data_IF_757367959743
#
_entry.id   IF_757367959743
#
_cell.length_a   1.000
_cell.length_b   1.000
_cell.length_c   1.000
_cell.angle_alpha   90.00
_cell.angle_beta   90.00
_cell.angle_gamma   90.00
#
_symmetry.space_group_name_H-M   'P 1'
#
loop_
_entity.id
_entity.type
_entity.pdbx_description
1 polymer ?
#
# COMPACT_ATOMS: atom_id res chain seq x y z
N UNK A 1 -6.57 -10.25 -42.81
CA UNK A 1 -7.62 -10.78 -42.29
C UNK A 1 -6.91 -11.74 -40.45
N UNK A 2 -6.14 -10.95 -40.07
CA UNK A 2 -5.56 -11.69 -39.00
C UNK A 2 -5.88 -10.53 -37.33
N UNK A 3 -6.49 -9.53 -37.68
CA UNK A 3 -7.26 -8.68 -36.70
C UNK A 3 -7.91 -9.34 -35.56
N UNK A 4 -9.56 -10.13 -36.64
CA UNK A 4 -10.02 -10.33 -35.31
C UNK A 4 -10.29 -11.54 -34.70
N UNK A 5 -9.38 -12.35 -35.01
CA UNK A 5 -8.87 -13.51 -34.01
C UNK A 5 -7.66 -12.77 -33.06
N UNK A 6 -7.32 -11.84 -33.04
CA UNK A 6 -6.10 -11.40 -31.52
C UNK A 6 -7.07 -10.84 -30.88
N UNK A 7 -8.17 -9.77 -31.30
CA UNK A 7 -9.15 -9.05 -30.88
C UNK A 7 -9.89 -9.71 -29.81
N UNK A 8 -10.51 -10.70 -30.62
CA UNK A 8 -11.23 -12.24 -29.60
C UNK A 8 -10.70 -12.72 -28.98
N UNK A 9 -9.53 -13.29 -29.01
CA UNK A 9 -8.73 -13.78 -28.35
C UNK A 9 -8.26 -12.82 -26.78
N UNK A 10 -7.90 -11.96 -26.83
CA UNK A 10 -7.86 -10.44 -26.07
C UNK A 10 -9.02 -10.65 -25.16
N UNK A 11 -10.14 -10.19 -26.09
CA UNK A 11 -11.81 -10.51 -25.35
C UNK A 11 -12.46 -11.37 -24.36
N UNK A 12 -11.79 -12.88 -25.39
CA UNK A 12 -11.94 -14.10 -24.22
C UNK A 12 -10.58 -13.88 -23.09
N UNK A 13 -10.02 -13.52 -23.44
CA UNK A 13 -8.53 -13.60 -22.27
C UNK A 13 -8.94 -12.89 -21.24
N UNK A 14 -9.81 -11.51 -21.23
CA UNK A 14 -10.13 -10.61 -20.59
C UNK A 14 -11.05 -11.17 -19.50
N UNK A 15 -12.00 -11.37 -20.36
CA UNK A 15 -13.63 -12.47 -19.45
C UNK A 15 -12.88 -13.22 -18.57
N UNK A 16 -12.13 -14.32 -18.77
CA UNK A 16 -11.55 -15.42 -18.05
C UNK A 16 -10.02 -14.93 -17.37
N UNK A 17 -9.92 -14.18 -17.07
CA UNK A 17 -8.28 -13.78 -16.73
C UNK A 17 -8.27 -12.25 -16.28
N UNK A 18 -8.88 -11.77 -16.41
CA UNK A 18 -8.66 -10.33 -16.26
C UNK A 18 -9.74 -9.74 -15.15
N UNK A 19 -11.29 -9.83 -15.58
CA UNK A 19 -12.03 -9.28 -15.17
C UNK A 19 -12.60 -9.85 -13.90
N UNK A 20 -12.94 -8.84 -12.69
CA UNK A 20 -13.31 -9.26 -11.19
C UNK A 20 -14.70 -9.12 -11.69
N UNK A 21 -15.54 -10.33 -10.87
CA UNK A 21 -17.02 -10.19 -10.52
C UNK A 21 -17.94 -8.88 -9.52
N UNK A 22 -18.55 -7.99 -10.16
CA UNK A 22 -18.70 -7.13 -9.34
C UNK A 22 -19.17 -6.93 -8.02
N UNK A 23 -20.24 -8.29 -8.14
CA UNK A 23 -20.38 -8.59 -7.04
C UNK A 23 -19.66 -8.58 -5.36
N UNK A 24 -18.42 -9.60 -6.02
CA UNK A 24 -17.35 -9.70 -4.93
C UNK A 24 -16.15 -8.93 -4.81
N UNK A 25 -16.33 -7.66 -5.76
CA UNK A 25 -15.20 -6.35 -5.50
C UNK A 25 -16.34 -5.47 -4.31
N UNK A 26 -17.44 -5.94 -4.66
CA UNK A 26 -18.42 -4.82 -3.49
C UNK A 26 -17.97 -4.94 -2.16
N UNK A 27 -18.39 -6.95 -1.87
CA UNK A 27 -18.44 -7.56 -0.88
C UNK A 27 -16.52 -7.18 0.20
N UNK A 28 -15.92 -7.30 -0.97
CA UNK A 28 -14.87 -7.37 -0.47
C UNK A 28 -14.29 -6.07 0.02
N UNK A 29 -14.80 -4.87 -0.80
CA UNK A 29 -15.07 -3.11 -0.31
C UNK A 29 -15.63 -3.24 0.86
N UNK A 30 -16.73 -3.45 1.39
CA UNK A 30 -17.57 -3.28 2.74
C UNK A 30 -16.17 -4.36 4.13
N UNK A 31 -15.99 -5.68 4.02
CA UNK A 31 -14.83 -5.76 4.72
C UNK A 31 -14.12 -5.47 4.69
N UNK A 32 -13.25 -4.92 3.96
CA UNK A 32 -12.30 -4.07 3.74
C UNK A 32 -12.39 -2.48 4.53
N UNK A 33 -13.72 -1.81 4.42
CA UNK A 33 -13.98 -0.88 5.32
C UNK A 33 -14.48 -0.83 6.26
N UNK A 34 -14.67 -1.79 7.19
CA UNK A 34 -14.87 -2.53 8.42
C UNK A 34 -13.92 -2.61 9.09
N UNK A 35 -12.65 -3.21 8.61
CA UNK A 35 -11.46 -3.80 9.22
C UNK A 35 -10.66 -2.32 9.29
N UNK A 36 -10.43 -1.94 8.23
CA UNK A 36 -9.97 -0.33 8.37
C UNK A 36 -10.15 0.22 8.99
N UNK A 37 -11.29 0.67 9.56
CA UNK A 37 -12.30 1.34 10.38
C UNK A 37 -11.78 1.15 12.13
N UNK A 38 -12.19 -0.06 12.14
CA UNK A 38 -11.44 -0.71 13.25
C UNK A 38 -10.60 -0.28 13.79
N UNK A 39 -9.53 -0.99 12.64
CA UNK A 39 -7.66 -0.59 13.21
C UNK A 39 -6.94 0.62 13.40
N UNK A 40 -8.38 1.64 12.99
CA UNK A 40 -7.96 3.04 12.98
C UNK A 40 -8.26 3.35 14.29
N UNK A 41 -9.54 3.22 14.76
CA UNK A 41 -10.26 3.67 15.50
C UNK A 41 -9.23 2.78 17.29
N UNK A 42 -8.55 2.13 17.03
CA UNK A 42 -8.24 1.30 18.09
C UNK A 42 -6.86 2.07 17.91
N UNK A 43 -5.87 2.29 16.79
CA UNK A 43 -4.92 2.67 16.47
C UNK A 43 -4.60 4.04 17.06
N UNK A 44 -5.42 4.78 16.86
CA UNK A 44 -5.20 6.51 16.87
C UNK A 44 -5.91 6.59 18.68
N UNK A 45 -6.38 5.57 19.76
CA UNK A 45 -6.17 5.25 20.73
C UNK A 45 -5.37 5.10 21.31
N UNK A 46 -3.99 4.28 20.89
CA UNK A 46 -3.33 3.96 21.56
C UNK A 46 -2.08 4.76 21.66
N UNK A 47 -1.39 5.15 23.17
CA UNK A 47 -0.25 5.87 23.15
C UNK A 47 1.07 5.53 22.94
N UNK A 48 0.93 4.09 22.48
CA UNK A 48 1.90 3.80 22.08
C UNK A 48 2.39 3.95 20.61
N UNK A 49 1.34 4.23 20.03
CA UNK A 49 1.50 4.27 18.57
C UNK A 49 1.41 5.58 18.35
N UNK A 50 2.52 6.72 17.24
CA UNK A 50 1.86 8.08 16.66
C UNK A 50 0.22 8.32 16.58
N UNK A 51 0.42 10.16 16.08
CA UNK A 51 -1.02 10.35 16.17
C UNK A 51 -0.67 9.88 14.53
N UNK A 52 -2.15 9.62 13.75
CA UNK A 52 -2.41 9.20 12.79
C UNK A 52 -3.64 9.89 12.59
N UNK A 53 -3.30 10.21 10.83
CA UNK A 53 -4.54 10.50 10.40
C UNK A 53 -5.34 9.39 9.48
N UNK A 54 -6.82 10.11 8.79
CA UNK A 54 -7.53 8.81 8.55
C UNK A 54 -6.54 8.57 7.86
N UNK A 55 -7.29 6.65 7.00
CA UNK A 55 -6.11 5.63 6.44
C UNK A 55 -6.54 6.13 5.05
N UNK A 56 -5.63 5.44 4.21
CA UNK A 56 -6.07 6.00 2.32
C UNK A 56 -5.76 5.09 2.04
N UNK A 57 -6.80 4.55 0.78
CA UNK A 57 -6.58 3.43 0.21
C UNK A 57 -6.04 3.50 -0.99
N UNK A 58 -4.71 2.73 -1.44
CA UNK A 58 -4.15 2.66 -2.15
C UNK A 58 -4.32 1.68 -3.59
N UNK A 59 -3.08 1.52 -4.46
CA UNK A 59 -2.60 0.23 -5.03
C UNK A 59 -3.98 -0.51 -5.83
N UNK A 60 -3.51 -1.54 -7.00
CA UNK A 60 -4.49 -1.54 -7.81
C UNK A 60 -6.03 -1.93 -7.20
N UNK A 61 -6.26 -2.08 -6.29
CA UNK A 61 -7.95 -2.13 -5.97
C UNK A 61 -8.57 -0.65 -5.71
N UNK A 62 -8.14 0.43 -5.66
CA UNK A 62 -8.29 1.69 -6.25
C UNK A 62 -8.12 2.43 -6.85
N UNK A 63 -7.45 1.69 -7.59
CA UNK A 63 -6.93 2.89 -8.76
C UNK A 63 -7.55 2.11 -10.43
N UNK A 64 -8.52 1.44 -10.40
CA UNK A 64 -9.18 0.63 -11.62
C UNK A 64 -8.06 -0.20 -12.27
N UNK A 65 -7.19 -0.88 -11.26
CA UNK A 65 -6.23 -1.95 -12.12
C UNK A 65 -6.22 -3.32 -11.53
N UNK A 66 -7.37 -3.44 -10.64
CA UNK A 66 -7.25 -4.75 -10.10
C UNK A 66 -7.61 -5.58 -11.06
N UNK A 67 -7.61 -6.85 -11.06
CA UNK A 67 -7.52 -7.85 -11.93
C UNK A 67 -7.76 -9.56 -11.32
N UNK A 68 -8.36 -10.46 -11.47
CA UNK A 68 -8.45 -11.91 -11.20
C UNK A 68 -9.37 -11.66 -10.27
N UNK A 69 -9.00 -11.61 -8.67
CA UNK A 69 -9.52 -11.56 -7.51
C UNK A 69 -9.37 -10.29 -6.55
N UNK A 70 -10.55 -10.00 -6.14
CA UNK A 70 -9.94 -8.76 -5.41
C UNK A 70 -9.62 -8.92 -3.53
N UNK A 71 -8.75 -9.67 -3.48
CA UNK A 71 -7.83 -10.44 -2.25
C UNK A 71 -6.73 -9.53 -2.06
N UNK A 72 -6.91 -8.24 -2.18
CA UNK A 72 -5.60 -7.64 -1.72
C UNK A 72 -5.90 -5.77 -1.57
N UNK A 73 -5.38 -5.48 -0.73
CA UNK A 73 -5.77 -4.01 -0.45
C UNK A 73 -4.72 -3.54 0.24
N UNK A 74 -4.33 -2.27 -0.19
CA UNK A 74 -2.86 -1.57 0.14
C UNK A 74 -3.95 -0.04 0.99
N UNK A 75 -2.68 -0.03 2.02
CA UNK A 75 -3.48 1.22 2.53
C UNK A 75 -2.25 2.23 3.62
N UNK A 76 -2.00 3.15 3.13
CA UNK A 76 -1.33 4.05 3.87
C UNK A 76 -2.11 4.48 4.93
N UNK A 77 -1.16 4.70 6.02
CA UNK A 77 -1.23 5.43 7.28
C UNK A 77 -0.50 6.44 7.47
N UNK A 78 -1.32 7.58 7.45
CA UNK A 78 -0.44 8.85 7.80
C UNK A 78 -0.23 9.16 8.75
N UNK A 79 1.22 9.31 9.30
CA UNK A 79 1.56 9.98 10.20
C UNK A 79 1.16 11.64 10.33
N UNK A 80 0.53 11.81 11.62
CA UNK A 80 0.90 13.47 12.38
C UNK A 80 1.95 13.98 12.78
N UNK A 81 2.77 14.44 12.22
CA UNK A 81 4.21 15.04 12.32
C UNK A 81 4.34 16.35 11.96
N UNK A 82 4.47 17.23 13.09
CA UNK A 82 4.89 18.79 12.93
C UNK A 82 5.46 19.37 12.60
N UNK A 83 5.53 19.79 11.50
CA UNK A 83 7.13 20.33 10.52
C UNK A 83 7.45 21.51 11.35
N UNK A 84 7.28 21.91 12.34
CA UNK A 84 8.23 22.79 13.49
C UNK A 84 9.50 22.02 14.20
N UNK A 85 9.29 20.90 14.21
CA UNK A 85 9.82 19.76 15.27
C UNK A 85 10.64 18.81 14.81
N UNK A 86 10.33 18.76 12.91
CA UNK A 86 11.01 17.82 12.42
C UNK A 86 11.69 18.45 10.85
N UNK A 87 12.76 17.60 10.65
CA UNK A 87 13.45 17.91 9.55
C UNK A 87 13.84 16.58 8.76
N UNK A 88 13.36 16.99 7.30
CA UNK A 88 13.69 16.01 6.29
C UNK A 88 15.24 16.23 5.78
N UNK A 89 15.59 15.18 5.86
CA UNK A 89 17.28 15.12 5.49
C UNK A 89 17.23 13.91 4.61
N UNK A 90 17.88 14.14 3.24
CA UNK A 90 17.92 13.13 1.84
C UNK A 90 19.28 12.68 2.36
N UNK A 91 18.95 11.28 1.80
CA UNK A 91 20.27 10.27 1.87
C UNK A 91 21.45 10.76 0.83
N UNK A 92 22.20 11.61 0.67
CA UNK A 92 23.10 11.48 -0.33
C UNK A 92 23.92 10.49 -0.69
N UNK A 93 23.81 9.30 -0.64
CA UNK A 93 24.11 8.22 -1.38
C UNK A 93 22.82 7.34 -2.20
N UNK A 94 21.60 7.83 -2.05
CA UNK A 94 20.31 7.07 -2.46
C UNK A 94 18.90 8.28 -2.27
N UNK A 95 19.20 9.26 -2.55
CA UNK A 95 18.21 10.24 -2.85
C UNK A 95 16.67 9.48 -2.57
N UNK A 96 16.25 8.54 -2.91
CA UNK A 96 15.01 8.09 -2.05
C UNK A 96 14.97 7.79 -0.72
N UNK A 97 15.91 7.20 -0.32
CA UNK A 97 15.75 7.27 1.13
C UNK A 97 16.16 9.13 1.78
N UNK A 98 15.17 8.79 2.96
CA UNK A 98 15.32 10.03 3.91
C UNK A 98 15.72 9.93 5.73
N UNK A 99 15.74 10.46 6.02
CA UNK A 99 15.73 10.65 7.87
C UNK A 99 15.31 11.73 8.01
N UNK A 100 14.05 11.28 9.14
CA UNK A 100 13.49 12.60 9.86
C UNK A 100 14.04 12.75 11.38
N UNK A 101 14.55 14.15 11.58
CA UNK A 101 15.62 14.03 12.76
C UNK A 101 14.41 15.34 13.56
N UNK A 102 14.62 15.33 14.91
CA UNK A 102 14.11 16.06 15.36
C UNK A 102 14.78 17.32 15.69
N UNK A 103 14.38 18.79 15.42
CA UNK A 103 15.32 19.83 15.32
C UNK A 103 15.36 20.28 16.76
N UNK A 104 14.37 20.77 17.45
CA UNK A 104 14.69 21.59 18.61
C UNK A 104 14.19 20.31 19.80
N UNK A 105 14.52 18.80 19.94
CA UNK A 105 14.23 18.58 21.17
C UNK A 105 13.06 19.11 22.38
N UNK A 106 12.10 19.11 21.84
CA UNK A 106 11.08 19.44 21.89
C UNK A 106 10.12 18.54 22.52
N UNK A 107 9.11 18.32 23.29
CA UNK A 107 8.30 17.14 23.75
C UNK A 107 7.12 17.68 22.46
N UNK A 108 7.15 16.19 21.47
CA UNK A 108 5.65 16.43 20.26
C UNK A 108 5.06 14.91 20.69
N UNK A 109 3.87 15.57 21.51
CA UNK A 109 3.26 14.98 22.24
C UNK A 109 2.32 13.77 21.02
N UNK A 110 2.63 13.74 19.50
CA UNK A 110 2.14 13.14 18.55
C UNK A 110 2.69 11.87 17.83
N UNK A 111 4.38 12.15 18.66
CA UNK A 111 5.21 10.78 18.39
C UNK A 111 5.46 10.33 19.88
N UNK A 112 5.21 9.51 20.22
CA UNK A 112 5.78 8.33 21.35
C UNK A 112 7.52 8.35 21.09
N UNK A 113 7.74 8.25 22.58
CA UNK A 113 9.38 7.81 22.59
C UNK A 113 10.14 6.51 22.19
N UNK A 114 9.02 5.99 22.29
CA UNK A 114 9.19 4.17 21.86
C UNK A 114 9.20 4.45 20.40
N UNK A 115 9.11 5.28 19.57
CA UNK A 115 9.31 5.94 17.86
C UNK A 115 10.13 6.83 17.77
N UNK A 116 10.83 6.90 18.85
CA UNK A 116 12.60 7.35 18.27
C UNK A 116 13.82 6.87 18.44
N UNK A 117 14.53 6.80 18.11
CA UNK A 117 16.17 6.85 18.13
C UNK A 117 16.99 7.65 18.30
N UNK A 118 17.19 7.94 19.70
CA UNK A 118 17.70 9.73 20.04
C UNK A 118 17.00 10.63 19.05
N UNK A 119 17.83 11.39 18.33
CA UNK A 119 17.11 12.74 17.58
C UNK A 119 16.39 12.19 16.77
N UNK A 120 16.16 11.02 15.95
CA UNK A 120 15.82 10.36 14.73
C UNK A 120 14.29 9.46 15.13
N UNK A 121 13.35 10.03 14.16
CA UNK A 121 12.39 8.79 13.84
C UNK A 121 12.98 7.94 13.44
N UNK A 122 12.68 6.88 14.17
CA UNK A 122 13.03 5.79 13.70
C UNK A 122 11.96 4.84 12.78
N UNK A 123 11.92 4.31 11.36
CA UNK A 123 10.79 3.88 10.59
C UNK A 123 11.08 2.21 11.48
N UNK A 124 12.19 1.80 12.04
CA UNK A 124 12.24 0.45 12.47
C UNK A 124 10.99 0.19 13.69
N UNK A 125 11.59 1.45 14.82
CA UNK A 125 10.38 1.81 15.80
C UNK A 125 9.16 1.99 15.84
N UNK A 126 8.85 3.32 14.79
CA UNK A 126 7.40 3.52 14.34
C UNK A 126 6.82 1.94 13.66
N UNK A 127 7.31 1.03 13.03
CA UNK A 127 6.34 -0.32 12.24
C UNK A 127 6.55 -1.01 13.39
N UNK A 128 7.76 -1.35 14.39
CA UNK A 128 7.41 -2.43 15.75
C UNK A 128 5.92 -1.67 16.34
N UNK A 129 5.59 -0.29 16.47
CA UNK A 129 4.73 0.06 17.27
C UNK A 129 3.29 0.11 16.84
N UNK A 130 3.36 0.06 15.49
CA UNK A 130 2.04 -0.20 14.34
C UNK A 130 1.85 -1.70 14.49
N UNK A 131 2.65 -2.31 14.39
CA UNK A 131 2.53 -3.82 14.36
C UNK A 131 2.06 -4.46 15.45
N UNK A 132 2.50 -3.67 16.51
CA UNK A 132 1.97 -3.96 17.72
C UNK A 132 0.85 -3.94 18.42
N UNK A 133 0.19 -2.89 18.05
CA UNK A 133 -1.03 -2.06 17.59
C UNK A 133 -2.07 -3.23 17.33
N UNK A 134 -1.86 -3.27 16.37
CA UNK A 134 -2.39 -4.49 14.85
C UNK A 134 -2.54 -5.84 15.80
N UNK A 135 -1.36 -6.27 16.24
CA UNK A 135 -1.48 -7.68 16.94
C UNK A 135 -2.32 -7.54 18.10
N UNK A 136 -2.58 -6.40 18.58
CA UNK A 136 -3.09 -6.12 20.15
C UNK A 136 -4.61 -6.04 19.68
N UNK A 137 -4.64 -5.46 19.01
CA UNK A 137 -6.30 -5.70 18.30
C UNK A 137 -6.91 -7.04 17.60
N UNK A 138 -6.29 -7.96 16.75
CA UNK A 138 -6.42 -9.27 16.39
C UNK A 138 -6.79 -9.73 17.31
N UNK A 139 -5.55 -10.08 18.61
CA UNK A 139 -5.84 -10.97 19.65
C UNK A 139 -6.88 -10.93 20.26
N UNK A 140 -7.82 -9.37 20.33
CA UNK A 140 -9.50 -9.28 20.81
C UNK A 140 -9.80 -9.68 20.31
N UNK A 141 -10.04 -9.27 18.82
CA UNK A 141 -10.94 -9.43 17.50
C UNK A 141 -12.37 -10.66 17.89
N UNK A 142 -13.38 -10.09 18.03
CA UNK A 142 -14.37 -10.83 18.18
C UNK A 142 -15.42 -10.71 17.12
N UNK A 143 -15.03 -10.76 15.33
CA UNK A 143 -15.80 -10.12 14.61
C UNK A 143 -16.39 -11.36 13.61
N UNK A 144 -16.85 -10.91 12.49
CA UNK A 144 -17.34 -12.18 11.75
C UNK A 144 -16.39 -13.29 11.43
N UNK A 145 -15.30 -12.54 11.32
CA UNK A 145 -13.86 -13.25 10.30
C UNK A 145 -12.46 -13.16 10.96
N UNK A 146 -11.71 -14.52 10.62
CA UNK A 146 -10.56 -14.39 11.34
C UNK A 146 -9.62 -13.82 10.84
N UNK A 147 -9.03 -12.71 11.46
CA UNK A 147 -7.70 -11.71 11.59
C UNK A 147 -6.29 -12.79 11.66
N UNK A 148 -5.45 -12.27 11.13
CA UNK A 148 -4.34 -13.34 11.40
C UNK A 148 -3.38 -11.51 10.90
N UNK A 149 -2.14 -11.54 12.13
CA UNK A 149 -1.10 -10.74 11.33
C UNK A 149 -0.17 -11.25 10.96
N UNK A 150 0.01 -10.83 9.19
CA UNK A 150 1.40 -11.21 8.88
C UNK A 150 2.94 -10.51 9.32
N UNK A 151 3.75 -11.96 9.35
CA UNK A 151 5.24 -11.12 9.86
C UNK A 151 6.04 -11.44 8.08
N UNK A 152 5.33 -11.37 7.48
CA UNK A 152 6.26 -11.03 5.92
C UNK A 152 5.83 -9.53 5.53
N UNK A 153 6.90 -8.65 5.96
CA UNK A 153 7.04 -7.13 5.77
C UNK A 153 8.36 -7.21 4.71
N UNK A 154 8.70 -6.08 4.31
CA UNK A 154 9.84 -5.43 3.81
C UNK A 154 10.80 -5.33 5.34
N UNK A 155 12.18 -6.02 4.84
CA UNK A 155 13.31 -5.62 5.47
C UNK A 155 13.12 -3.88 6.14
N UNK A 156 13.70 -4.08 7.17
CA UNK A 156 13.13 -2.36 7.61
C UNK A 156 14.54 -1.51 7.64
N UNK A 157 15.26 -0.47 7.37
CA UNK A 157 16.30 -0.19 7.93
C UNK A 157 15.61 1.06 8.52
N UNK A 158 16.61 1.62 9.65
CA UNK A 158 16.21 2.92 9.84
C UNK A 158 15.48 4.27 9.44
N UNK A 159 16.07 4.45 7.87
CA UNK A 159 15.62 5.38 6.34
C UNK A 159 14.48 4.57 6.35
N UNK A 160 13.70 6.14 6.41
CA UNK A 160 12.46 5.75 5.48
C UNK A 160 12.75 5.94 3.84
N UNK A 161 11.34 5.58 3.43
CA UNK A 161 11.65 5.53 1.82
C UNK A 161 10.54 6.60 1.25
N UNK A 162 10.93 7.37 0.62
CA UNK A 162 9.94 8.56 -0.73
C UNK A 162 9.25 7.57 -1.20
N UNK A 163 7.68 7.74 -0.86
CA UNK A 163 6.34 7.14 -1.83
C UNK A 163 5.53 8.40 -2.20
N UNK A 164 5.48 7.85 -3.69
CA UNK A 164 4.61 8.98 -4.50
C UNK A 164 4.21 8.28 -4.91
N UNK A 165 3.52 7.83 -4.20
CA UNK A 165 1.43 6.54 -4.31
C UNK A 165 0.48 7.97 -4.71
N UNK A 166 0.48 9.10 -4.69
CA UNK A 166 -0.49 9.83 -4.58
C UNK A 166 -0.10 10.28 -5.56
N UNK A 167 0.65 10.91 -6.26
CA UNK A 167 0.64 10.98 -7.87
C UNK A 167 1.09 9.98 -8.99
N UNK A 168 1.48 8.67 -8.17
CA UNK A 168 1.29 7.36 -8.84
C UNK A 168 0.01 7.15 -8.86
N UNK A 169 -1.37 7.12 -8.01
CA UNK A 169 -2.52 7.19 -8.16
C UNK A 169 -3.38 7.88 -9.56
N UNK A 170 -2.50 9.17 -9.29
CA UNK A 170 -3.15 10.45 -10.01
C UNK A 170 -3.27 9.84 -11.22
N UNK A 171 -1.75 9.74 -11.62
CA UNK A 171 -1.61 9.08 -13.34
C UNK A 171 -2.02 7.69 -13.47
N UNK A 172 -2.42 6.93 -12.91
CA UNK A 172 -2.93 5.50 -12.85
C UNK A 172 -4.45 6.13 -13.71
N UNK A 173 -5.10 6.83 -12.51
CA UNK A 173 -6.60 7.04 -12.30
C UNK A 173 -7.08 7.94 -14.13
N UNK A 174 -5.91 8.81 -14.54
CA UNK A 174 -5.69 9.33 -16.06
C UNK A 174 -5.42 9.00 -17.14
N UNK A 175 -5.38 7.47 -16.97
CA UNK A 175 -4.94 6.27 -18.30
C UNK A 175 -5.97 6.18 -18.82
N UNK A 176 -6.05 6.37 -20.28
CA UNK A 176 -6.61 5.81 -21.29
C UNK A 176 -7.53 4.47 -21.03
N UNK A 177 -8.68 4.29 -21.67
CA UNK A 177 -9.31 2.95 -20.59
C UNK A 177 -8.44 1.79 -21.67
N UNK A 178 -7.73 2.20 -22.77
CA UNK A 178 -7.01 1.17 -23.54
C UNK A 178 -5.32 0.73 -22.69
N UNK A 179 -5.06 1.75 -22.16
CA UNK A 179 -3.88 1.77 -21.85
C UNK A 179 -4.05 1.07 -20.20
N UNK A 180 -5.21 1.33 -19.65
CA UNK A 180 -5.74 0.35 -18.35
C UNK A 180 -5.76 -1.00 -18.94
N UNK A 181 -6.29 -1.37 -20.18
CA UNK A 181 -6.16 -2.63 -20.31
C UNK A 181 -5.22 -3.40 -20.62
N UNK A 182 -4.01 -2.81 -21.40
CA UNK A 182 -2.89 -3.62 -21.71
C UNK A 182 -2.15 -3.59 -20.36
N UNK A 183 -2.23 -2.91 -19.16
CA UNK A 183 -1.72 -2.82 -18.15
C UNK A 183 -2.29 -4.00 -17.30
N UNK A 184 -3.61 -4.33 -17.58
CA UNK A 184 -4.21 -5.24 -16.51
C UNK A 184 -4.08 -6.98 -16.98
N UNK A 185 -3.82 -7.03 -18.61
CA UNK A 185 -3.86 -8.30 -19.16
C UNK A 185 -2.26 -8.20 -19.02
N UNK A 186 -1.53 -7.59 -19.15
CA UNK A 186 0.52 -7.64 -18.48
C UNK A 186 0.35 -8.21 -16.85
N UNK A 187 -0.60 -7.58 -16.35
CA UNK A 187 -0.59 -8.38 -14.74
C UNK A 187 -1.12 -9.85 -15.08
N UNK A 188 -2.01 -10.01 -15.57
CA UNK A 188 -3.29 -11.24 -15.60
C UNK A 188 -1.92 -12.78 -16.32
N UNK A 189 -1.41 -12.19 -17.19
CA UNK A 189 -0.24 -12.65 -17.43
C UNK A 189 0.72 -13.39 -16.88
N UNK A 190 1.26 -12.34 -16.12
CA UNK A 190 2.12 -12.76 -15.25
C UNK A 190 1.61 -13.20 -13.61
N UNK A 191 0.15 -13.36 -13.21
CA UNK A 191 0.14 -14.15 -12.54
C UNK A 191 -0.72 -15.75 -13.20
N UNK A 192 -1.15 -15.36 -14.14
CA UNK A 192 -1.38 -17.17 -14.37
C UNK A 192 -0.76 -18.20 -15.34
N UNK A 193 0.27 -17.17 -15.86
CA UNK A 193 1.24 -17.89 -16.79
C UNK A 193 2.49 -18.55 -16.17
N UNK A 194 2.44 -18.73 -14.45
CA UNK A 194 3.49 -19.00 -13.85
C UNK A 194 4.07 -20.47 -14.52
N UNK A 195 5.54 -20.48 -14.76
CA UNK A 195 6.35 -19.81 -14.06
C UNK A 195 6.97 -18.90 -15.26
N UNK A 196 6.75 -18.17 -15.03
CA UNK A 196 7.11 -16.73 -16.17
C UNK A 196 8.50 -16.36 -16.10
N UNK A 197 9.28 -15.67 -16.83
CA UNK A 197 10.69 -14.83 -16.56
C UNK A 197 10.04 -13.22 -16.14
N UNK A 198 8.53 -13.24 -15.88
CA UNK A 198 7.81 -11.72 -15.75
C UNK A 198 7.74 -11.94 -13.76
N UNK A 199 8.18 -13.16 -13.24
CA UNK A 199 8.22 -13.67 -11.75
C UNK A 199 9.04 -13.01 -10.91
N UNK A 200 9.83 -12.16 -11.76
CA UNK A 200 11.51 -11.80 -11.32
C UNK A 200 11.24 -9.72 -11.05
N UNK A 201 10.30 -9.34 -11.73
CA UNK A 201 9.97 -8.14 -12.20
C UNK A 201 8.69 -7.74 -11.02
N UNK A 202 8.66 -7.08 -10.26
CA UNK A 202 8.10 -6.57 -9.25
C UNK A 202 6.82 -5.55 -9.95
N UNK A 203 5.44 -5.56 -9.72
CA UNK A 203 4.06 -5.40 -10.55
C UNK A 203 4.42 -4.07 -10.90
N UNK A 204 4.78 -3.01 -10.02
CA UNK A 204 5.41 -1.26 -9.87
C UNK A 204 5.93 -1.60 -11.06
N UNK A 205 7.05 -2.27 -11.70
CA UNK A 205 7.95 -1.61 -13.19
C UNK A 205 6.91 -1.67 -14.39
N UNK A 206 5.89 -2.20 -14.03
CA UNK A 206 5.30 -1.95 -15.49
C UNK A 206 4.10 -0.93 -15.72
N UNK A 207 3.90 -0.40 -14.23
CA UNK A 207 2.93 1.19 -13.69
C UNK A 207 3.75 1.76 -14.56
N UNK A 208 5.09 1.86 -13.81
CA UNK A 208 5.91 3.19 -14.26
C UNK A 208 6.41 2.89 -15.54
N UNK A 209 6.65 2.31 -16.24
CA UNK A 209 7.10 1.80 -17.83
C UNK A 209 5.59 2.33 -18.69
N UNK A 210 4.75 2.37 -18.21
CA UNK A 210 3.33 3.16 -18.51
C UNK A 210 2.76 4.38 -18.57
N UNK A 211 3.40 4.62 -17.42
CA UNK A 211 3.36 6.57 -16.75
C UNK A 211 4.27 7.50 -17.75
N UNK A 212 5.41 6.49 -18.57
CA UNK A 212 6.15 7.10 -19.52
C UNK A 212 5.68 7.41 -20.71
#
# INVERSE_FOLDING_TARGET
>A
MKFNQLDSALESFNKDYVDINPSEMTEMLEIYNKVIFEVFTILKKDNKCCKIDFPIGRGSSFEDLKVVEPDEFDVLIPLKITETNWFIEECRKDPCFVRITDVHGLDDDTIPLNCKDGKYLSATSVLSSFQGGIQRFVNKYDGDYKLNVSTKGPAITQLQRKSFSDGERYCAMSLPIEAKKILKITKAIKLNLRPTPMDTVPSYIYKTAMTH
#
